data_IF_675245703548
#
_entry.id   IF_675245703548
#
_cell.length_a   1.000
_cell.length_b   1.000
_cell.length_c   1.000
_cell.angle_alpha   90.00
_cell.angle_beta   90.00
_cell.angle_gamma   90.00
#
_symmetry.space_group_name_H-M   'P 1'
#
loop_
_entity.id
_entity.type
_entity.pdbx_description
1 polymer ?
#
# COMPACT_ATOMS: atom_id res chain seq x y z
N UNK A 1 18.37 11.08 -0.68
CA UNK A 1 17.94 9.59 -0.90
C UNK A 1 17.04 8.72 -0.87
N UNK A 2 16.26 8.80 -1.60
CA UNK A 2 16.00 8.10 -2.87
C UNK A 2 15.13 6.50 -2.56
N UNK A 3 13.84 6.63 -3.27
CA UNK A 3 13.10 6.74 -4.03
C UNK A 3 11.83 6.65 -3.32
N UNK A 4 10.50 7.19 -2.81
CA UNK A 4 9.54 6.62 -2.67
C UNK A 4 8.54 6.91 -3.77
N UNK A 5 8.95 5.81 -4.99
CA UNK A 5 8.06 5.95 -6.03
C UNK A 5 7.28 5.09 -6.27
N UNK A 6 5.62 5.07 -6.74
CA UNK A 6 5.04 4.34 -6.54
C UNK A 6 5.02 3.39 -7.90
N UNK A 7 5.21 1.72 -6.93
CA UNK A 7 5.77 0.90 -7.85
C UNK A 7 4.33 0.30 -8.73
N UNK A 8 4.55 -0.14 -10.13
CA UNK A 8 3.64 -0.69 -10.44
C UNK A 8 4.01 -1.69 -10.31
N UNK A 9 2.51 -2.60 -9.89
CA UNK A 9 2.36 -4.35 -9.35
C UNK A 9 2.11 -4.63 -9.87
N UNK A 10 1.40 -4.49 -11.11
CA UNK A 10 0.17 -4.87 -11.70
C UNK A 10 0.50 -6.27 -12.33
N UNK A 11 -0.57 -7.39 -12.91
CA UNK A 11 -0.18 -8.74 -13.42
C UNK A 11 -0.85 -8.75 -14.88
N UNK A 12 -1.05 -7.58 -15.61
CA UNK A 12 -2.08 -7.50 -16.82
C UNK A 12 -3.53 -7.79 -16.76
N UNK A 13 -3.98 -8.17 -15.83
CA UNK A 13 -5.41 -8.14 -15.59
C UNK A 13 -5.88 -6.87 -14.93
N UNK A 14 -5.08 -6.45 -13.97
CA UNK A 14 -5.73 -5.59 -13.16
C UNK A 14 -4.33 -4.23 -12.87
N UNK A 15 -4.80 -2.89 -13.05
CA UNK A 15 -3.38 -2.39 -12.64
C UNK A 15 -3.65 -1.80 -11.43
N UNK A 16 -2.69 -1.85 -10.96
CA UNK A 16 -2.32 -1.83 -9.35
C UNK A 16 -0.77 -1.13 -9.06
N UNK A 17 -1.20 0.75 -8.27
CA UNK A 17 0.22 1.02 -8.05
C UNK A 17 0.31 0.67 -5.87
N UNK A 18 1.60 0.40 -5.87
CA UNK A 18 2.17 0.31 -4.38
C UNK A 18 2.78 1.47 -4.07
N UNK A 19 2.55 1.77 -2.77
CA UNK A 19 3.67 2.68 -2.24
C UNK A 19 3.70 2.33 -0.29
N UNK A 20 5.29 2.82 -0.49
CA UNK A 20 5.41 2.99 0.75
C UNK A 20 5.37 3.72 1.92
N UNK A 21 4.86 3.93 2.80
CA UNK A 21 4.47 5.09 3.65
C UNK A 21 5.00 4.49 4.90
N UNK A 22 6.22 5.48 5.65
CA UNK A 22 6.63 5.22 6.89
C UNK A 22 5.80 5.77 7.79
N UNK A 23 5.08 4.95 8.85
CA UNK A 23 4.80 5.58 10.29
C UNK A 23 5.73 6.06 11.17
N UNK A 24 6.43 7.42 11.51
CA UNK A 24 6.78 7.85 11.74
C UNK A 24 7.04 7.85 13.57
N UNK A 25 5.89 6.95 14.36
CA UNK A 25 5.38 6.92 15.73
C UNK A 25 6.17 5.65 16.41
N UNK A 26 6.25 4.66 15.52
CA UNK A 26 7.43 3.39 16.08
C UNK A 26 8.15 2.51 15.02
N UNK A 27 8.67 3.08 14.45
CA UNK A 27 9.34 2.03 13.02
C UNK A 27 8.60 1.75 12.06
N UNK A 28 7.39 1.74 12.57
CA UNK A 28 6.46 0.73 11.67
C UNK A 28 6.24 1.39 9.99
N UNK A 29 6.15 0.67 8.97
CA UNK A 29 5.81 0.74 7.51
C UNK A 29 4.59 0.00 7.00
N UNK A 30 3.48 1.16 6.20
CA UNK A 30 2.43 0.36 5.96
C UNK A 30 3.03 0.46 4.22
N UNK A 31 2.62 -0.75 3.69
CA UNK A 31 1.87 -0.40 2.19
C UNK A 31 0.88 -0.19 1.93
N UNK A 32 0.13 0.87 0.68
CA UNK A 32 -0.21 1.25 -0.03
C UNK A 32 -0.50 0.62 -1.21
N UNK A 33 -2.08 -0.08 -1.26
CA UNK A 33 -2.40 -0.63 -3.17
C UNK A 33 -3.22 0.12 -3.17
N UNK A 34 -3.68 0.58 -4.66
CA UNK A 34 -4.20 1.44 -5.09
C UNK A 34 -4.72 0.93 -6.53
N UNK A 35 -5.95 0.93 -7.30
CA UNK A 35 -5.81 0.64 -8.91
C UNK A 35 -5.87 2.24 -9.15
N UNK A 36 -5.23 2.08 -10.55
CA UNK A 36 -4.80 3.77 -10.95
C UNK A 36 -6.47 4.55 -11.29
N UNK A 37 -7.17 3.45 -11.97
CA UNK A 37 -8.84 3.61 -12.20
C UNK A 37 -9.34 4.66 -10.64
N UNK A 38 -8.80 4.65 -9.35
CA UNK A 38 -9.49 4.98 -8.31
C UNK A 38 -9.33 6.73 -8.30
N UNK A 39 -7.95 6.41 -8.86
CA UNK A 39 -7.72 8.54 -8.95
C UNK A 39 -8.98 8.68 -9.98
N UNK A 40 -9.51 8.70 -10.30
CA UNK A 40 -10.35 9.10 -11.40
C UNK A 40 -11.47 9.66 -10.42
N UNK A 41 -12.10 9.12 -9.41
CA UNK A 41 -13.23 9.03 -9.14
C UNK A 41 -13.49 10.01 -7.66
N UNK A 42 -14.18 11.10 -7.56
CA UNK A 42 -13.70 11.72 -6.29
C UNK A 42 -14.86 11.26 -5.17
N UNK A 43 -15.48 10.30 -6.01
CA UNK A 43 -15.87 9.31 -4.65
C UNK A 43 -15.46 8.50 -3.46
N UNK A 44 -15.68 8.63 -2.16
CA UNK A 44 -15.12 7.80 -0.88
C UNK A 44 -15.10 6.76 -1.83
N UNK A 45 -13.99 6.05 -1.37
CA UNK A 45 -13.11 4.22 -1.48
C UNK A 45 -13.52 3.49 -0.26
N UNK A 46 -13.99 2.37 -0.18
CA UNK A 46 -14.01 1.31 0.89
C UNK A 46 -11.86 0.95 1.49
N UNK A 47 -11.12 1.48 2.23
CA UNK A 47 -9.93 0.95 2.65
C UNK A 47 -9.94 -0.21 3.92
N UNK A 48 -8.98 -0.88 3.30
CA UNK A 48 -8.90 -2.35 3.73
C UNK A 48 -7.95 -2.29 4.42
N UNK A 49 -7.65 -2.41 6.01
CA UNK A 49 -6.25 -2.27 6.37
C UNK A 49 -6.13 -4.04 6.69
N UNK A 50 -5.06 -4.15 6.12
CA UNK A 50 -4.42 -5.56 6.07
C UNK A 50 -3.23 -5.56 7.03
N UNK A 51 -3.35 -6.83 7.89
CA UNK A 51 -1.73 -7.15 8.83
C UNK A 51 -1.67 -8.77 8.34
N UNK A 52 -0.37 -8.27 7.79
CA UNK A 52 -0.08 -10.25 7.52
C UNK A 52 -0.06 -11.34 8.42
N UNK A 53 -0.09 -12.31 8.39
CA UNK A 53 0.14 -13.47 9.18
C UNK A 53 1.53 -13.78 9.24
N UNK A 54 1.86 -14.93 10.01
CA UNK A 54 3.37 -15.06 10.58
C UNK A 54 3.59 -15.37 11.81
N UNK A 55 2.49 -15.50 12.96
CA UNK A 55 2.84 -16.30 14.07
C UNK A 55 2.95 -15.29 15.29
N UNK A 56 3.52 -14.03 15.00
CA UNK A 56 3.31 -12.65 16.22
C UNK A 56 4.52 -13.05 16.70
N UNK A 57 5.74 -13.01 16.05
CA UNK A 57 7.22 -13.75 16.80
C UNK A 57 7.86 -12.90 17.46
N UNK A 58 7.69 -12.45 18.37
CA UNK A 58 8.33 -11.96 18.55
C UNK A 58 9.09 -12.15 19.99
N UNK A 59 10.42 -11.63 19.71
CA UNK A 59 11.28 -12.66 21.11
C UNK A 59 11.51 -12.02 21.98
#
# INVERSE_FOLDING_TARGET
MGTTLNQDVSDGQVTIRGYDCPIEERFMHARFFYPDEVQKGNEPAPVILYLHGGGFIGR
#
